data_IF_992095473602
#
_entry.id   IF_992095473602
#
_cell.length_a   1.000
_cell.length_b   1.000
_cell.length_c   1.000
_cell.angle_alpha   90.00
_cell.angle_beta   90.00
_cell.angle_gamma   90.00
#
_symmetry.space_group_name_H-M   'P 1'
#
loop_
_entity.id
_entity.type
_entity.pdbx_description
1 polymer ?
#
# COMPACT_ATOMS: atom_id res chain seq x y z
N UNK A 1 -11.54 15.64 26.69
CA UNK A 1 -9.65 14.72 26.92
C UNK A 1 -8.90 15.85 26.87
N UNK A 2 -8.74 16.98 27.63
CA UNK A 2 -7.38 17.53 27.55
C UNK A 2 -6.24 17.16 27.16
N UNK A 3 -5.99 16.66 26.22
CA UNK A 3 -4.43 17.38 25.80
C UNK A 3 -3.66 18.21 26.23
N UNK A 4 -3.17 18.89 27.17
CA UNK A 4 -2.84 20.32 26.94
C UNK A 4 -1.38 20.19 26.54
N UNK A 5 -1.17 19.84 24.77
CA UNK A 5 -0.17 20.06 24.57
C UNK A 5 -0.36 20.83 23.03
N UNK A 6 0.01 22.19 22.72
CA UNK A 6 -0.16 22.55 21.56
C UNK A 6 1.38 22.13 20.99
N UNK A 7 1.19 21.21 20.15
CA UNK A 7 1.71 20.84 19.38
C UNK A 7 1.86 21.44 18.24
N UNK A 8 2.95 21.82 18.13
CA UNK A 8 3.42 23.05 16.91
C UNK A 8 3.67 22.26 15.47
N UNK A 9 2.30 22.20 14.88
CA UNK A 9 2.37 21.27 13.64
C UNK A 9 1.00 21.87 12.71
N UNK A 10 0.65 22.66 11.95
CA UNK A 10 -0.81 22.71 11.32
C UNK A 10 -1.88 21.18 11.44
N UNK A 11 -2.64 21.83 11.37
CA UNK A 11 -4.02 20.62 12.14
C UNK A 11 -4.15 19.37 11.07
N UNK A 12 -3.63 19.03 9.97
CA UNK A 12 -3.32 17.56 9.71
C UNK A 12 -2.64 16.70 10.30
N UNK A 13 -1.30 17.57 10.63
CA UNK A 13 -0.61 15.72 11.19
C UNK A 13 -1.03 16.03 12.26
N UNK A 14 -1.49 16.92 13.28
CA UNK A 14 -1.96 16.67 14.66
C UNK A 14 -3.06 15.82 14.63
N UNK A 15 -4.15 15.85 13.42
CA UNK A 15 -5.07 15.30 12.86
C UNK A 15 -4.52 13.42 13.26
N UNK A 16 -4.03 13.28 11.85
CA UNK A 16 -3.27 11.73 11.23
C UNK A 16 -2.54 11.49 12.11
N UNK A 17 -1.42 11.95 13.09
CA UNK A 17 -0.55 11.56 13.61
C UNK A 17 -0.41 10.95 14.94
N UNK A 18 -1.24 11.91 15.65
CA UNK A 18 -1.59 12.02 17.01
C UNK A 18 -3.02 11.41 17.54
N UNK A 19 -4.22 12.42 17.29
CA UNK A 19 -5.56 12.15 17.83
C UNK A 19 -6.41 10.52 16.83
N UNK A 20 -5.45 10.46 15.44
CA UNK A 20 -6.00 9.13 15.20
C UNK A 20 -6.06 8.06 16.07
N UNK A 21 -6.89 7.53 16.63
CA UNK A 21 -6.72 6.00 17.24
C UNK A 21 -6.13 5.17 15.99
N UNK A 22 -6.50 4.55 14.73
CA UNK A 22 -5.98 3.52 14.53
C UNK A 22 -4.07 3.55 13.77
N UNK A 23 -3.43 3.05 13.77
CA UNK A 23 -2.39 2.56 13.49
C UNK A 23 -2.25 2.01 12.59
N UNK A 24 -2.48 0.81 12.30
CA UNK A 24 -2.70 -0.29 11.54
C UNK A 24 -3.59 -1.26 10.97
N UNK A 25 -3.68 -2.22 11.44
CA UNK A 25 -4.88 -3.35 11.25
C UNK A 25 -5.37 -4.14 12.24
N UNK A 26 -5.21 -3.01 13.71
CA UNK A 26 -5.46 -3.66 15.02
C UNK A 26 -7.05 -3.65 15.04
N UNK A 27 -7.44 -4.26 16.08
CA UNK A 27 -8.87 -3.64 16.72
C UNK A 27 -9.11 -2.31 17.58
N UNK A 28 -9.65 -1.21 17.34
CA UNK A 28 -9.96 -0.34 17.84
C UNK A 28 -10.69 -0.23 19.02
N UNK A 29 -9.91 -0.08 20.17
CA UNK A 29 -9.78 -0.24 21.43
C UNK A 29 -9.80 1.53 22.15
N UNK A 30 -10.53 1.82 23.06
CA UNK A 30 -9.64 3.20 23.92
C UNK A 30 -8.36 2.30 24.81
N UNK A 31 -6.96 3.31 24.18
CA UNK A 31 -6.20 2.83 24.83
C UNK A 31 -5.11 4.63 25.19
N UNK A 32 -5.70 5.54 25.24
CA UNK A 32 -5.01 6.21 24.80
C UNK A 32 -4.49 6.62 26.60
N UNK A 33 -6.05 7.02 27.14
CA UNK A 33 -5.82 7.09 28.69
C UNK A 33 -5.10 6.73 29.13
N UNK A 34 -5.14 5.33 28.85
CA UNK A 34 -4.57 4.07 29.78
C UNK A 34 -2.98 4.09 29.78
N UNK A 35 -2.97 4.50 28.41
CA UNK A 35 -0.62 4.56 27.99
C UNK A 35 -0.80 5.75 28.56
N UNK A 36 -0.74 7.26 28.36
CA UNK A 36 -0.97 8.08 28.79
C UNK A 36 -0.55 8.19 30.37
N UNK A 37 -1.34 7.67 31.19
CA UNK A 37 -1.30 7.42 32.77
C UNK A 37 0.22 6.80 32.80
N UNK A 38 0.73 5.48 31.69
CA UNK A 38 1.41 4.71 32.66
C UNK A 38 2.74 5.45 33.25
N UNK A 39 3.29 6.29 32.31
CA UNK A 39 4.20 6.89 32.59
C UNK A 39 4.11 8.01 33.51
N UNK A 40 5.16 8.27 34.93
CA UNK A 40 4.90 9.75 35.32
C UNK A 40 5.27 11.23 34.21
N UNK A 41 5.00 12.52 34.79
CA UNK A 41 4.84 13.27 34.13
C UNK A 41 6.28 13.77 33.60
N UNK A 42 7.57 13.16 34.70
CA UNK A 42 8.64 13.24 33.75
C UNK A 42 9.35 12.68 32.95
N UNK A 43 9.06 10.95 33.10
CA UNK A 43 8.82 10.02 32.35
C UNK A 43 7.87 10.74 30.28
N UNK A 44 7.12 10.79 30.53
CA UNK A 44 6.22 11.68 29.54
C UNK A 44 7.14 12.59 28.85
N UNK A 45 7.78 14.15 29.60
CA UNK A 45 7.99 14.66 28.76
C UNK A 45 9.83 14.60 28.88
N UNK A 46 10.49 13.67 29.12
CA UNK A 46 11.39 13.05 28.90
C UNK A 46 11.35 12.15 27.38
N UNK A 47 10.24 11.46 27.05
CA UNK A 47 9.97 10.51 25.92
C UNK A 47 9.40 11.87 24.58
N UNK A 48 8.62 12.76 25.26
CA UNK A 48 8.50 14.03 24.11
C UNK A 48 9.71 14.34 23.51
N UNK A 49 10.88 15.10 24.33
CA UNK A 49 11.86 15.80 23.95
C UNK A 49 13.03 14.83 23.13
N UNK A 50 12.93 13.10 23.43
CA UNK A 50 13.41 12.63 22.88
C UNK A 50 12.75 11.05 22.81
N UNK A 51 12.02 11.11 21.44
CA UNK A 51 11.68 9.81 21.47
C UNK A 51 12.05 8.77 21.09
N UNK A 52 13.46 8.61 20.99
CA UNK A 52 14.44 7.15 20.83
C UNK A 52 14.96 6.83 22.40
N UNK A 53 14.22 7.66 23.19
CA UNK A 53 14.12 6.91 24.31
C UNK A 53 13.01 5.69 24.92
N UNK A 54 12.06 6.64 24.56
CA UNK A 54 11.03 5.20 23.91
C UNK A 54 10.59 3.96 23.55
N UNK A 55 12.07 4.24 22.34
CA UNK A 55 12.11 2.93 21.41
C UNK A 55 13.45 1.87 22.88
N UNK A 56 13.73 2.69 23.28
CA UNK A 56 15.09 2.18 24.29
C UNK A 56 14.08 1.20 25.27
N UNK A 57 13.61 2.04 26.04
CA UNK A 57 12.67 1.60 27.09
C UNK A 57 11.42 0.41 26.97
N UNK A 58 10.64 0.49 25.53
CA UNK A 58 10.19 -0.83 24.48
C UNK A 58 11.24 -2.17 24.73
N UNK A 59 12.41 -1.90 24.15
CA UNK A 59 13.73 -2.72 23.90
C UNK A 59 13.84 -3.18 24.97
N UNK A 60 13.85 -2.38 26.15
CA UNK A 60 14.66 -3.01 27.44
C UNK A 60 13.33 -3.52 28.30
N UNK A 61 12.32 -3.29 28.60
CA UNK A 61 10.99 -3.52 29.42
C UNK A 61 10.36 -4.75 28.65
N UNK A 62 10.11 -5.00 27.65
CA UNK A 62 9.10 -6.06 26.39
C UNK A 62 9.58 -6.79 26.17
N UNK A 63 9.07 -7.96 26.18
CA UNK A 63 9.70 -9.54 25.66
C UNK A 63 9.07 -9.79 24.38
N UNK A 64 9.64 -9.80 23.02
CA UNK A 64 9.78 -10.16 21.77
C UNK A 64 9.59 -11.32 21.70
N UNK A 65 8.04 -12.44 21.40
CA UNK A 65 7.86 -13.44 21.15
C UNK A 65 6.94 -13.80 19.77
N UNK A 66 7.52 -13.91 18.77
CA UNK A 66 6.79 -14.49 17.39
C UNK A 66 6.43 -15.39 17.14
N UNK A 67 5.98 -16.10 18.34
CA UNK A 67 4.82 -17.20 18.19
C UNK A 67 3.34 -16.69 18.29
N UNK A 68 2.88 -15.59 18.38
CA UNK A 68 1.80 -14.76 18.29
C UNK A 68 1.29 -15.07 16.88
N UNK A 69 0.27 -14.96 16.60
CA UNK A 69 -0.18 -15.34 15.24
C UNK A 69 -1.66 -14.33 15.12
N UNK A 70 -2.04 -13.49 16.48
CA UNK A 70 -2.97 -12.05 16.54
C UNK A 70 -2.24 -10.69 17.05
N UNK A 71 -2.99 -10.14 16.56
CA UNK A 71 -2.39 -8.56 16.11
C UNK A 71 -2.77 -8.14 17.85
N UNK A 72 -1.91 -7.81 18.72
CA UNK A 72 -1.73 -7.82 20.35
C UNK A 72 -2.56 -6.27 19.97
N UNK A 73 -3.44 -5.90 21.25
CA UNK A 73 -3.99 -4.95 21.36
C UNK A 73 -3.13 -4.08 22.63
N UNK A 74 -2.60 -2.70 22.05
CA UNK A 74 -1.84 -1.80 22.76
C UNK A 74 -1.66 -1.93 24.70
N UNK A 75 -2.79 -2.10 24.99
CA UNK A 75 -3.25 -2.13 26.01
C UNK A 75 -2.96 -3.25 26.94
N UNK A 76 -3.34 -4.47 25.98
CA UNK A 76 -2.46 -5.74 26.26
C UNK A 76 -1.23 -5.85 26.31
N UNK A 77 -0.56 -5.11 25.87
CA UNK A 77 0.96 -5.61 25.13
C UNK A 77 1.75 -4.77 26.50
N UNK A 78 1.08 -3.67 26.84
CA UNK A 78 1.47 -2.98 28.36
C UNK A 78 1.43 -3.79 29.69
N UNK A 79 0.15 -4.19 29.87
CA UNK A 79 -0.36 -5.27 31.00
C UNK A 79 0.75 -6.74 30.78
N UNK A 80 1.12 -7.16 29.25
CA UNK A 80 1.72 -8.71 29.68
C UNK A 80 2.99 -8.09 29.20
N UNK A 81 3.68 -7.30 29.59
CA UNK A 81 5.25 -6.82 28.99
C UNK A 81 5.99 -7.71 27.68
N UNK A 82 4.59 -8.24 26.85
CA UNK A 82 4.95 -9.45 25.82
C UNK A 82 4.32 -8.59 24.68
N UNK A 83 5.55 -9.02 23.36
CA UNK A 83 4.58 -8.72 22.18
C UNK A 83 4.89 -9.24 21.04
N UNK A 84 4.38 -9.13 19.95
CA UNK A 84 5.45 -9.65 18.65
C UNK A 84 5.96 -8.45 17.39
N UNK A 85 6.95 -9.28 16.79
CA UNK A 85 7.57 -7.75 15.83
C UNK A 85 6.44 -6.87 15.32
N UNK A 86 4.78 -7.47 14.50
CA UNK A 86 4.14 -6.70 13.98
C UNK A 86 3.14 -5.46 15.45
N UNK A 87 2.97 -6.15 16.68
CA UNK A 87 2.35 -5.84 17.83
C UNK A 87 3.15 -4.73 18.80
N UNK A 88 4.67 -5.30 18.38
CA UNK A 88 5.66 -4.06 18.91
C UNK A 88 5.27 -2.61 17.84
N UNK A 89 5.67 -2.24 16.74
CA UNK A 89 5.54 -1.30 16.30
C UNK A 89 3.78 -0.42 16.02
N UNK A 90 2.99 -1.47 16.52
CA UNK A 90 1.41 -0.62 16.72
C UNK A 90 1.78 -0.41 18.00
N UNK A 91 2.17 -1.03 18.93
CA UNK A 91 2.31 -0.48 20.51
C UNK A 91 2.88 0.89 20.78
N UNK A 92 4.17 1.04 19.87
CA UNK A 92 5.43 1.85 20.00
C UNK A 92 4.03 3.35 18.93
N UNK A 93 3.84 3.23 18.17
CA UNK A 93 2.71 4.29 17.70
C UNK A 93 1.75 4.60 18.18
N UNK A 94 0.93 3.59 18.98
CA UNK A 94 -0.07 4.00 19.95
C UNK A 94 0.58 4.99 21.28
N UNK A 95 1.42 4.59 21.87
CA UNK A 95 2.10 4.76 22.78
C UNK A 95 3.00 6.24 22.76
N UNK A 96 3.22 6.47 21.60
CA UNK A 96 4.04 7.74 21.18
C UNK A 96 2.74 8.54 21.03
N UNK A 97 1.66 8.23 20.18
CA UNK A 97 0.56 9.20 19.87
C UNK A 97 -0.38 9.33 21.41
N UNK A 98 -0.30 8.55 22.50
CA UNK A 98 -0.99 8.51 23.92
C UNK A 98 0.30 9.77 24.61
N UNK A 99 1.33 10.15 24.59
CA UNK A 99 2.19 10.80 25.18
C UNK A 99 2.38 11.86 24.53
N UNK A 100 1.56 12.41 22.96
CA UNK A 100 1.66 13.55 21.80
C UNK A 100 3.06 13.53 21.62
N UNK A 101 3.32 12.54 21.15
CA UNK A 101 4.62 12.78 20.05
C UNK A 101 3.84 12.10 18.56
N UNK A 102 3.88 12.62 17.18
CA UNK A 102 3.51 12.57 16.08
C UNK A 102 3.70 11.35 15.57
N UNK A 103 3.39 10.21 15.03
CA UNK A 103 3.97 8.85 14.85
C UNK A 103 3.21 7.92 13.86
N UNK A 104 3.91 6.67 13.05
CA UNK A 104 3.22 6.64 11.92
C UNK A 104 3.83 4.75 12.12
N UNK A 105 2.94 4.08 11.22
CA UNK A 105 3.37 3.27 10.61
C UNK A 105 3.45 3.74 9.00
N UNK A 106 4.60 3.88 8.61
CA UNK A 106 4.57 4.14 6.94
C UNK A 106 3.58 3.24 6.25
N UNK A 107 2.73 3.84 5.45
CA UNK A 107 1.73 2.92 4.87
C UNK A 107 2.42 2.82 3.33
N UNK A 108 3.27 3.17 2.73
CA UNK A 108 4.03 2.75 1.78
C UNK A 108 5.18 1.83 2.20
N UNK A 109 5.91 1.95 2.71
CA UNK A 109 6.71 1.03 3.32
C UNK A 109 6.52 0.10 4.40
N UNK A 110 5.69 0.57 5.85
CA UNK A 110 5.44 -0.54 6.50
C UNK A 110 6.50 0.11 7.58
N UNK A 111 7.23 0.88 7.74
CA UNK A 111 8.29 1.63 8.27
C UNK A 111 7.60 2.08 9.46
N UNK A 112 8.10 2.11 10.87
CA UNK A 112 7.84 2.31 12.42
C UNK A 112 8.61 3.65 12.20
N UNK A 113 7.76 4.88 12.46
CA UNK A 113 8.14 6.48 12.40
C UNK A 113 7.64 7.46 13.29
N UNK A 114 8.64 8.35 13.56
CA UNK A 114 8.06 9.01 14.43
C UNK A 114 8.55 10.67 13.77
N UNK A 115 7.91 11.54 14.32
CA UNK A 115 8.58 13.43 13.68
C UNK A 115 9.74 13.87 15.00
N UNK A 116 10.52 14.28 14.59
CA UNK A 116 11.32 14.78 15.41
C UNK A 116 12.17 16.35 14.53
N UNK A 117 12.06 17.25 15.08
CA UNK A 117 12.26 18.70 14.39
C UNK A 117 12.08 18.70 12.66
N UNK A 118 10.58 18.47 12.51
CA UNK A 118 10.13 18.33 11.02
C UNK A 118 10.41 16.97 10.16
N UNK A 119 10.96 16.53 10.85
CA UNK A 119 11.35 15.01 9.95
C UNK A 119 10.78 13.89 10.36
N UNK A 120 10.48 12.83 9.35
CA UNK A 120 10.20 11.43 9.96
C UNK A 120 11.48 10.71 10.25
N UNK A 121 11.87 9.95 11.19
CA UNK A 121 12.76 9.31 12.04
C UNK A 121 12.16 7.70 11.59
N UNK A 122 13.03 6.84 10.94
CA UNK A 122 13.03 5.75 10.97
C UNK A 122 12.91 5.17 12.88
N UNK A 123 12.25 4.09 13.21
CA UNK A 123 12.06 3.29 14.62
C UNK A 123 13.11 2.44 14.58
N UNK A 124 13.85 1.55 14.77
CA UNK A 124 14.84 0.72 14.94
C UNK A 124 14.56 -0.26 16.12
N UNK A 125 14.40 -1.37 16.17
CA UNK A 125 14.28 -2.02 17.83
C UNK A 125 15.44 -2.99 17.97
N UNK A 126 16.37 -3.04 16.43
CA UNK A 126 17.10 -4.20 16.52
C UNK A 126 18.50 -3.87 16.64
N UNK A 127 18.62 -1.95 16.85
CA UNK A 127 20.15 -1.67 16.34
C UNK A 127 20.43 -0.85 17.84
N UNK A 128 21.53 -1.14 17.94
CA UNK A 128 22.28 0.11 19.38
C UNK A 128 22.14 1.34 18.31
N UNK A 129 21.33 2.61 18.82
CA UNK A 129 20.86 3.13 18.22
C UNK A 129 22.30 4.28 17.85
N UNK A 130 23.17 4.56 16.53
CA UNK A 130 23.52 6.04 16.41
C UNK A 130 22.42 6.72 16.26
N UNK A 131 23.33 7.77 16.79
CA UNK A 131 21.84 9.18 16.11
C UNK A 131 21.19 8.80 14.84
N UNK A 132 19.48 9.06 15.16
CA UNK A 132 18.77 8.46 13.90
C UNK A 132 18.80 9.96 12.91
N UNK A 133 19.46 9.42 11.94
CA UNK A 133 19.70 10.42 11.04
C UNK A 133 18.22 10.40 9.80
N UNK A 134 17.59 11.47 9.74
CA UNK A 134 16.88 11.41 8.60
C UNK A 134 17.90 10.58 7.17
N UNK A 135 16.75 9.79 6.75
CA UNK A 135 16.75 8.77 5.38
C UNK A 135 17.03 9.73 3.91
N UNK A 136 18.34 10.21 3.51
CA UNK A 136 18.28 10.75 2.61
C UNK A 136 17.80 10.27 1.29
N UNK A 137 16.62 10.32 0.48
CA UNK A 137 15.90 9.43 -0.72
C UNK A 137 16.58 9.87 -1.92
N UNK A 138 16.34 9.06 -2.48
CA UNK A 138 16.61 9.25 -4.02
C UNK A 138 15.33 9.34 -4.97
N UNK A 139 15.12 9.78 -6.14
CA UNK A 139 13.79 10.17 -7.30
C UNK A 139 14.27 8.74 -8.46
N UNK A 140 13.24 8.01 -8.21
CA UNK A 140 12.68 6.97 -9.22
C UNK A 140 12.13 7.58 -10.49
N UNK A 141 12.35 7.95 -11.78
CA UNK A 141 11.78 8.54 -12.54
C UNK A 141 12.00 6.87 -13.79
N UNK A 142 10.33 6.70 -14.06
CA UNK A 142 9.54 5.72 -14.67
C UNK A 142 8.94 6.31 -15.77
N UNK A 143 9.45 5.97 -17.11
CA UNK A 143 9.28 6.22 -18.30
C UNK A 143 8.32 5.54 -19.02
N UNK A 144 7.16 5.53 -19.25
CA UNK A 144 6.04 4.90 -19.92
C UNK A 144 5.73 5.36 -21.19
N UNK A 145 5.61 4.10 -22.17
CA UNK A 145 4.98 4.69 -23.66
C UNK A 145 4.11 3.97 -23.77
N UNK A 146 2.71 4.65 -24.21
CA UNK A 146 1.29 3.93 -23.77
C UNK A 146 1.76 3.09 -25.33
N UNK A 147 0.91 1.86 -25.35
CA UNK A 147 0.97 0.96 -26.72
C UNK A 147 -0.95 0.11 -26.62
N UNK A 148 -1.21 0.88 -27.80
CA UNK A 148 -2.53 0.25 -27.97
C UNK A 148 -3.81 0.61 -26.95
N UNK A 149 -4.52 0.45 -26.47
CA UNK A 149 -5.95 1.17 -25.85
C UNK A 149 -5.17 1.32 -23.96
N UNK A 150 -3.77 1.01 -23.89
CA UNK A 150 -3.48 0.83 -22.30
C UNK A 150 -2.74 2.37 -22.47
N UNK A 151 -3.61 3.40 -22.26
CA UNK A 151 -3.02 4.81 -21.94
C UNK A 151 -2.72 5.09 -20.44
N UNK A 152 -2.66 4.86 -19.43
CA UNK A 152 -2.54 4.82 -18.64
C UNK A 152 -2.38 3.70 -17.54
N UNK A 153 -1.03 3.25 -16.66
CA UNK A 153 -1.20 2.56 -16.03
C UNK A 153 -1.60 2.18 -14.71
N UNK A 154 -1.78 1.23 -13.89
CA UNK A 154 -2.62 1.41 -13.11
C UNK A 154 -1.72 0.31 -11.68
N UNK A 155 -0.87 0.97 -10.40
CA UNK A 155 -0.15 0.09 -9.38
C UNK A 155 -0.91 -1.41 -8.72
N UNK A 156 -0.57 -2.27 -8.94
CA UNK A 156 -0.64 -3.52 -8.35
C UNK A 156 -1.62 -4.47 -9.51
N UNK A 157 -2.06 -4.22 -10.55
CA UNK A 157 -2.73 -4.53 -12.13
C UNK A 157 -1.73 -4.38 -13.09
N UNK A 158 -1.22 -3.46 -13.58
CA UNK A 158 -0.40 -3.44 -14.25
C UNK A 158 1.39 -3.26 -14.12
N UNK A 159 1.38 -2.90 -12.80
CA UNK A 159 2.95 -2.97 -12.00
C UNK A 159 2.94 -2.97 -10.73
N UNK A 160 4.11 -3.48 -10.40
CA UNK A 160 4.53 -3.18 -8.86
C UNK A 160 5.89 -3.12 -8.76
N UNK A 161 6.34 -2.31 -7.90
CA UNK A 161 7.52 -1.97 -6.96
C UNK A 161 8.02 -2.81 -5.85
N UNK A 162 8.58 -3.07 -5.78
CA UNK A 162 9.73 -3.73 -4.54
C UNK A 162 10.85 -3.61 -4.11
N UNK A 163 11.11 -3.13 -2.91
CA UNK A 163 12.50 -3.35 -2.45
C UNK A 163 13.00 -4.70 -1.62
N UNK A 164 14.37 -4.59 -1.42
CA UNK A 164 14.67 -5.45 -0.92
C UNK A 164 15.59 -5.10 0.66
N UNK A 165 15.47 -5.82 1.37
CA UNK A 165 15.25 -6.03 2.69
C UNK A 165 16.08 -6.65 3.22
N UNK A 166 17.28 -7.33 2.46
CA UNK A 166 18.57 -8.12 3.16
C UNK A 166 18.24 -9.66 2.40
N UNK A 167 17.21 -9.91 2.76
CA UNK A 167 16.67 -11.13 2.91
C UNK A 167 15.39 -11.49 1.64
N UNK A 168 14.21 -10.63 1.50
CA UNK A 168 13.49 -10.59 0.59
C UNK A 168 12.83 -9.47 -0.22
N UNK A 169 12.01 -9.24 -0.68
CA UNK A 169 11.48 -8.30 -1.94
C UNK A 169 10.03 -8.13 -1.50
N UNK A 170 9.99 -6.95 -0.21
CA UNK A 170 8.82 -6.37 -0.01
C UNK A 170 7.85 -5.48 -0.71
N UNK A 171 7.07 -5.86 -0.99
CA UNK A 171 5.75 -5.19 -2.10
C UNK A 171 5.42 -3.53 -1.25
N UNK A 172 6.03 -2.59 -1.75
CA UNK A 172 5.45 -1.08 -1.65
C UNK A 172 4.41 -0.79 -2.08
N UNK A 173 3.34 -0.10 -1.05
CA UNK A 173 2.03 0.28 -1.13
C UNK A 173 1.65 1.26 -1.63
N UNK A 174 1.33 1.59 -2.96
CA UNK A 174 0.64 2.68 -3.61
C UNK A 174 -0.92 2.63 -4.03
N UNK A 175 -1.62 2.63 -2.93
CA UNK A 175 -3.11 2.91 -2.43
C UNK A 175 -3.58 3.94 -3.53
N UNK A 176 -4.30 4.06 -4.13
CA UNK A 176 -5.34 5.04 -4.64
C UNK A 176 -5.57 6.01 -3.25
N UNK A 177 -5.88 7.56 -3.69
CA UNK A 177 -6.63 7.98 -1.98
C UNK A 177 -7.95 8.10 -2.17
N UNK A 178 -8.26 7.80 -3.78
CA UNK A 178 -10.05 7.87 -4.17
C UNK A 178 -10.20 6.29 -4.68
N UNK A 179 -10.24 4.72 -3.95
CA UNK A 179 -10.28 3.72 -4.06
C UNK A 179 -11.47 3.34 -4.79
N UNK A 180 -11.91 3.40 -6.45
CA UNK A 180 -12.73 2.73 -6.83
C UNK A 180 -12.93 0.46 -6.98
N UNK A 181 -13.14 0.45 -7.82
CA UNK A 181 -12.90 -0.81 -8.33
C UNK A 181 -11.55 -1.52 -8.23
N UNK A 182 -10.04 -0.61 -8.41
CA UNK A 182 -8.94 -0.89 -8.94
C UNK A 182 -8.56 -0.38 -7.13
N UNK A 183 -7.61 -0.91 -6.50
CA UNK A 183 -6.89 -0.59 -5.40
C UNK A 183 -5.90 0.59 -5.47
N UNK A 184 -5.03 0.34 -6.76
CA UNK A 184 -3.43 0.95 -7.00
C UNK A 184 -3.98 2.06 -7.71
N UNK A 185 -2.68 3.15 -7.35
CA UNK A 185 -2.54 4.69 -7.69
C UNK A 185 -2.39 4.39 -9.22
N UNK A 186 -2.60 5.40 -10.12
CA UNK A 186 -2.10 5.27 -11.59
C UNK A 186 -1.46 5.74 -11.37
N UNK A 187 -0.49 5.65 -12.15
CA UNK A 187 0.97 5.66 -12.98
C UNK A 187 1.61 7.08 -13.24
N UNK A 188 0.43 7.84 -13.94
CA UNK A 188 0.19 9.60 -14.26
C UNK A 188 0.95 10.08 -13.03
N UNK A 189 -0.40 9.72 -11.81
CA UNK A 189 -0.21 10.62 -10.65
C UNK A 189 0.93 10.18 -10.20
N UNK A 190 1.31 8.89 -10.14
CA UNK A 190 2.44 8.38 -8.94
C UNK A 190 3.93 9.00 -9.41
N UNK A 191 4.68 8.72 -10.85
CA UNK A 191 5.36 9.53 -11.32
C UNK A 191 5.27 10.60 -12.03
N UNK A 192 4.31 11.65 -11.58
CA UNK A 192 4.34 12.91 -11.86
C UNK A 192 5.25 14.02 -12.00
N UNK A 193 6.03 13.79 -10.56
CA UNK A 193 7.21 14.36 -10.19
C UNK A 193 8.25 13.56 -10.07
N UNK A 194 8.57 12.47 -10.40
CA UNK A 194 8.84 11.20 -9.91
C UNK A 194 8.48 10.71 -8.68
N UNK A 195 9.21 9.83 -8.41
CA UNK A 195 9.02 8.59 -7.05
C UNK A 195 10.18 8.92 -5.59
N UNK A 196 9.99 9.55 -4.32
CA UNK A 196 10.85 9.42 -3.74
C UNK A 196 11.17 8.05 -2.85
N UNK A 197 12.38 7.46 -2.80
CA UNK A 197 12.43 6.00 -2.51
C UNK A 197 13.85 5.83 -1.69
N UNK A 198 13.49 5.23 -0.55
CA UNK A 198 14.90 5.37 0.28
C UNK A 198 15.85 4.33 -0.77
N UNK A 199 17.40 4.83 -0.05
CA UNK A 199 18.21 4.04 -0.84
C UNK A 199 18.06 2.33 -0.92
N UNK A 200 18.64 1.65 -1.77
CA UNK A 200 18.31 0.34 -1.74
C UNK A 200 18.61 -0.38 -3.19
N UNK A 201 18.29 -1.53 -3.52
CA UNK A 201 18.18 -2.51 -4.25
C UNK A 201 16.62 -2.77 -4.47
N UNK A 202 16.13 -2.56 -5.83
CA UNK A 202 14.43 -2.83 -5.70
C UNK A 202 14.10 -3.45 -6.95
N UNK A 203 13.06 -3.81 -7.50
CA UNK A 203 12.77 -4.74 -8.59
C UNK A 203 11.19 -4.08 -9.06
N UNK A 204 10.90 -3.58 -10.39
CA UNK A 204 9.90 -3.28 -10.67
C UNK A 204 9.48 -4.34 -11.84
N UNK A 205 8.21 -4.97 -11.38
CA UNK A 205 7.40 -5.98 -12.22
C UNK A 205 5.95 -5.23 -12.83
N UNK A 206 5.96 -5.67 -14.23
CA UNK A 206 4.83 -4.99 -15.31
C UNK A 206 4.45 -6.48 -15.41
N UNK A 207 2.96 -6.48 -15.46
CA UNK A 207 2.08 -7.66 -16.16
C UNK A 207 1.33 -7.01 -16.94
N UNK A 208 1.05 -7.79 -18.12
CA UNK A 208 0.23 -7.84 -19.39
C UNK A 208 -0.95 -9.11 -19.23
N UNK A 209 -1.76 -9.02 -18.92
CA UNK A 209 -2.77 -10.53 -18.55
C UNK A 209 -3.37 -10.87 -20.11
N UNK A 210 -3.77 -11.75 -20.85
CA UNK A 210 -4.04 -12.09 -21.64
C UNK A 210 -5.65 -12.66 -21.77
N UNK A 211 -6.14 -13.08 -22.90
CA UNK A 211 -7.39 -13.68 -22.37
C UNK A 211 -7.58 -14.90 -21.91
N UNK A 212 -6.86 -15.72 -22.39
CA UNK A 212 -6.63 -17.17 -21.66
C UNK A 212 -6.05 -17.08 -20.35
N UNK A 213 -6.04 -16.03 -19.38
CA UNK A 213 -5.81 -15.90 -18.29
C UNK A 213 -4.03 -15.72 -18.08
N UNK A 214 -3.29 -15.62 -18.57
CA UNK A 214 -1.84 -15.96 -18.68
C UNK A 214 -1.75 -14.69 -18.71
N UNK A 215 -0.23 -14.38 -18.05
CA UNK A 215 0.33 -12.79 -17.35
C UNK A 215 1.58 -12.63 -18.54
N UNK A 216 1.73 -12.10 -19.36
CA UNK A 216 3.00 -11.65 -19.78
C UNK A 216 4.05 -10.94 -18.74
N UNK A 217 4.53 -11.29 -17.66
CA UNK A 217 5.41 -10.63 -16.87
C UNK A 217 7.19 -10.04 -17.47
N UNK A 218 7.19 -8.88 -17.17
CA UNK A 218 8.85 -8.45 -17.14
C UNK A 218 9.46 -7.98 -16.16
N UNK A 219 10.17 -8.16 -15.74
CA UNK A 219 10.93 -8.11 -14.51
C UNK A 219 12.25 -6.37 -14.31
N UNK A 220 12.20 -5.64 -13.92
CA UNK A 220 13.33 -4.92 -14.19
C UNK A 220 14.08 -4.54 -12.92
N UNK A 221 15.08 -4.70 -12.86
CA UNK A 221 16.26 -4.23 -11.47
C UNK A 221 16.70 -3.06 -11.40
N UNK A 222 17.17 -2.18 -10.38
CA UNK A 222 17.42 -1.44 -10.28
C UNK A 222 18.05 -0.36 -8.76
N UNK A 223 18.92 0.16 -8.85
CA UNK A 223 19.38 0.73 -7.25
C UNK A 223 18.68 1.89 -6.97
N UNK A 224 18.68 2.47 -6.44
CA UNK A 224 18.12 4.05 -5.86
C UNK A 224 19.52 4.45 -4.53
N UNK A 225 20.05 5.59 -5.20
CA UNK A 225 20.97 6.11 -4.43
C UNK A 225 20.63 7.13 -3.73
N UNK A 226 21.03 7.87 -2.42
CA UNK A 226 20.75 9.17 -1.79
C UNK A 226 21.21 10.34 -2.77
N UNK A 227 19.89 10.73 -3.06
CA UNK A 227 20.34 12.61 -3.55
C UNK A 227 20.35 12.91 -4.39
N UNK A 228 20.21 10.93 -5.65
CA UNK A 228 20.29 10.87 -6.98
C UNK A 228 18.37 10.71 -7.96
N UNK A 229 18.89 10.41 -9.23
CA UNK A 229 17.39 10.82 -10.15
C UNK A 229 17.95 9.07 -10.78
N UNK A 230 17.33 7.67 -10.75
CA UNK A 230 17.54 6.65 -11.17
C UNK A 230 16.24 7.09 -11.95
N UNK A 231 16.27 6.79 -13.80
CA UNK A 231 16.16 6.54 -14.81
C UNK A 231 15.45 5.09 -15.26
N UNK A 232 14.61 4.73 -15.36
CA UNK A 232 14.18 3.34 -15.95
C UNK A 232 13.14 3.44 -16.82
N UNK A 233 12.86 2.48 -17.68
CA UNK A 233 11.82 2.35 -18.88
C UNK A 233 10.79 1.31 -18.27
N UNK A 234 9.49 1.70 -18.14
CA UNK A 234 8.27 0.87 -17.56
C UNK A 234 7.94 0.28 -19.23
N UNK A 235 8.13 -1.05 -19.25
CA UNK A 235 7.82 -1.49 -20.29
C UNK A 235 6.56 -2.37 -20.06
N UNK A 236 5.65 -2.88 -21.01
CA UNK A 236 4.14 -3.53 -21.00
C UNK A 236 5.37 -4.50 -22.10
N UNK A 237 5.02 -5.77 -21.64
CA UNK A 237 4.90 -6.83 -22.54
C UNK A 237 3.50 -6.95 -23.77
N UNK A 238 3.76 -6.93 -25.35
CA UNK A 238 2.30 -7.12 -25.92
C UNK A 238 2.38 -8.17 -26.16
N UNK A 239 0.95 -9.49 -26.54
CA UNK A 239 0.81 -10.43 -26.78
C UNK A 239 1.58 -10.34 -28.64
N UNK A 240 2.16 -11.42 -29.14
CA UNK A 240 2.11 -11.32 -30.20
C UNK A 240 0.67 -11.19 -31.51
N UNK A 241 0.95 -10.50 -32.17
CA UNK A 241 0.08 -9.35 -33.00
C UNK A 241 -0.54 -10.92 -33.83
N UNK A 242 -1.98 -11.50 -33.29
CA UNK A 242 -2.95 -12.95 -33.98
C UNK A 242 -4.04 -12.81 -33.33
N UNK A 243 -5.09 -12.40 -34.15
CA UNK A 243 -6.53 -13.30 -33.52
C UNK A 243 -6.22 -14.86 -33.27
N UNK A 244 -6.49 -15.31 -31.65
CA UNK A 244 -5.98 -16.57 -31.41
C UNK A 244 -7.48 -17.25 -31.24
N UNK A 245 -8.12 -18.03 -32.24
CA UNK A 245 -9.32 -18.68 -32.11
C UNK A 245 -9.13 -19.25 -30.68
N UNK A 246 -9.78 -18.94 -29.54
CA UNK A 246 -10.05 -19.93 -28.71
C UNK A 246 -10.63 -20.53 -28.23
N UNK A 247 -12.00 -20.99 -29.26
CA UNK A 247 -13.17 -21.56 -29.46
C UNK A 247 -14.18 -21.26 -30.87
N UNK A 248 -15.09 -22.36 -30.63
CA UNK A 248 -16.15 -22.08 -31.94
C UNK A 248 -17.58 -21.85 -31.28
N UNK A 249 -18.35 -20.75 -31.87
CA UNK A 249 -19.94 -20.61 -31.18
C UNK A 249 -20.88 -21.01 -32.50
N UNK A 250 -21.43 -21.83 -32.29
CA UNK A 250 -22.82 -22.38 -33.09
C UNK A 250 -23.49 -20.80 -33.29
N UNK A 251 -23.25 -20.30 -34.65
CA UNK A 251 -24.33 -19.40 -35.15
C UNK A 251 -25.81 -19.24 -34.92
N UNK A 252 -26.12 -21.17 -35.04
CA UNK A 252 -27.36 -21.22 -35.16
C UNK A 252 -28.47 -21.41 -33.56
N UNK A 253 -27.49 -20.87 -32.79
CA UNK A 253 -27.95 -20.73 -31.26
C UNK A 253 -28.79 -19.79 -31.15
N UNK A 254 -29.96 -19.86 -30.45
CA UNK A 254 -31.32 -19.27 -30.52
C UNK A 254 -31.49 -18.24 -29.23
N UNK A 255 -31.56 -17.03 -29.44
CA UNK A 255 -31.98 -15.94 -28.17
C UNK A 255 -33.43 -15.61 -28.32
N UNK A 256 -34.16 -14.99 -26.63
CA UNK A 256 -35.37 -14.45 -27.32
C UNK A 256 -35.15 -12.93 -27.27
N UNK A 257 -35.45 -12.00 -28.14
CA UNK A 257 -34.97 -10.30 -27.85
C UNK A 257 -35.73 -10.30 -27.12
N UNK A 258 -35.33 -8.71 -26.03
CA UNK A 258 -35.81 -7.82 -25.21
C UNK A 258 -37.26 -7.24 -25.94
N UNK A 259 -38.40 -7.25 -25.42
CA UNK A 259 -39.74 -7.51 -26.14
C UNK A 259 -40.26 -8.01 -27.00
N UNK A 260 -39.75 -9.20 -27.82
CA UNK A 260 -40.33 -10.48 -28.59
C UNK A 260 -40.53 -11.16 -28.12
N UNK A 261 -41.41 -11.97 -28.73
CA UNK A 261 -41.88 -13.14 -28.36
C UNK A 261 -41.98 -14.27 -29.11
N UNK A 262 -40.57 -13.95 -30.05
CA UNK A 262 -40.10 -15.32 -31.03
C UNK A 262 -38.85 -15.21 -30.49
N UNK A 263 -38.01 -16.09 -31.04
CA UNK A 263 -36.96 -16.95 -30.56
C UNK A 263 -36.26 -16.46 -32.00
N UNK A 264 -34.83 -16.01 -31.72
CA UNK A 264 -33.92 -15.36 -33.37
C UNK A 264 -32.74 -16.63 -33.35
N UNK A 265 -32.14 -16.86 -34.75
CA UNK A 265 -30.66 -17.28 -34.30
C UNK A 265 -29.98 -16.08 -34.24
N UNK A 266 -28.84 -16.36 -33.90
CA UNK A 266 -27.70 -15.44 -33.99
C UNK A 266 -27.50 -15.34 -35.59
N UNK A 267 -27.52 -16.40 -36.18
CA UNK A 267 -27.16 -16.41 -37.68
C UNK A 267 -27.88 -15.34 -38.69
N UNK A 268 -29.25 -15.36 -38.05
CA UNK A 268 -30.20 -14.61 -38.44
C UNK A 268 -30.37 -13.38 -38.43
N UNK A 269 -29.99 -12.42 -37.09
CA UNK A 269 -29.56 -11.70 -36.51
C UNK A 269 -28.57 -11.02 -37.14
N UNK A 270 -27.06 -11.60 -37.43
CA UNK A 270 -26.12 -10.63 -37.58
C UNK A 270 -25.27 -10.93 -38.91
N UNK A 271 -26.41 -12.17 -39.59
CA UNK A 271 -25.90 -12.79 -41.06
C UNK A 271 -24.32 -13.07 -40.99
N UNK A 272 -23.26 -13.43 -42.26
CA UNK A 272 -22.34 -14.26 -41.84
C UNK A 272 -21.24 -13.00 -41.94
N UNK A 273 -21.39 -12.08 -41.36
CA UNK A 273 -20.59 -10.77 -41.10
C UNK A 273 -19.68 -10.84 -39.72
N UNK A 274 -18.80 -10.19 -39.43
CA UNK A 274 -18.09 -10.21 -38.42
C UNK A 274 -19.15 -9.70 -37.35
N UNK A 275 -18.92 -9.83 -35.95
CA UNK A 275 -19.66 -9.22 -35.13
C UNK A 275 -19.07 -9.44 -33.25
N UNK A 276 -19.53 -8.88 -32.60
CA UNK A 276 -19.48 -8.77 -31.31
C UNK A 276 -20.12 -9.51 -30.35
N UNK A 277 -20.27 -10.06 -29.77
CA UNK A 277 -21.14 -11.43 -28.67
C UNK A 277 -20.47 -11.15 -27.58
N UNK A 278 -21.07 -10.44 -26.41
CA UNK A 278 -21.08 -9.86 -25.00
C UNK A 278 -22.01 -10.91 -24.29
N UNK A 279 -21.84 -11.40 -23.36
CA UNK A 279 -22.04 -12.18 -22.43
C UNK A 279 -22.56 -11.58 -21.28
N UNK A 280 -23.29 -11.06 -20.56
CA UNK A 280 -23.65 -10.38 -19.56
C UNK A 280 -24.44 -10.78 -18.48
N UNK A 281 -23.59 -10.76 -17.27
CA UNK A 281 -24.43 -11.59 -16.03
C UNK A 281 -25.08 -10.34 -15.52
N UNK A 282 -26.09 -9.61 -15.15
CA UNK A 282 -26.70 -8.77 -14.49
C UNK A 282 -26.10 -8.68 -13.26
N UNK A 283 -25.03 -9.08 -12.41
CA UNK A 283 -24.86 -9.11 -10.89
C UNK A 283 -23.26 -9.61 -10.71
N UNK A 284 -22.59 -9.08 -11.86
CA UNK A 284 -21.18 -9.65 -12.22
C UNK A 284 -20.15 -8.29 -12.04
N UNK A 285 -19.42 -7.68 -11.60
CA UNK A 285 -18.82 -7.00 -11.43
C UNK A 285 -18.07 -6.34 -13.07
N UNK A 286 -17.30 -7.84 -14.19
CA UNK A 286 -16.85 -7.44 -15.31
C UNK A 286 -18.27 -6.88 -16.28
N UNK A 287 -19.49 -7.15 -16.25
CA UNK A 287 -20.40 -6.98 -16.50
C UNK A 287 -21.10 -5.51 -16.21
N UNK A 288 -20.98 -4.69 -15.51
CA UNK A 288 -21.65 -3.52 -14.74
C UNK A 288 -20.22 -2.63 -15.52
N UNK A 289 -18.87 -2.93 -15.55
CA UNK A 289 -17.84 -1.89 -16.03
C UNK A 289 -17.96 -2.49 -17.59
N UNK A 290 -18.58 -2.98 -18.26
CA UNK A 290 -18.77 -3.18 -19.45
C UNK A 290 -20.22 -2.65 -20.32
N UNK A 291 -20.91 -2.14 -19.39
CA UNK A 291 -22.36 -1.57 -19.58
C UNK A 291 -21.87 0.04 -19.42
N UNK A 292 -20.74 0.06 -19.08
CA UNK A 292 -20.70 2.00 -18.47
C UNK A 292 -19.81 2.36 -19.94
#
# INVERSE_FOLDING_TARGET
>A
DNLDYTVEGEGETYNAYILNPRVSSEMIRPYKQELSNYFNKEQAEQFRNNPQELVEWIVENITTNNNARIIMLPTSVIKSMVTDYRSRGIFFVSMARSLGIASRIDPVTGKIQYIKDNNWIDVNFEEEVAEATPTRQGILMAKYVPSGALTDLRYYTHFSIKKFNGKRFDLLAYDAKDPGMDFGEQYSTLFENGLALDPGYYVMTTGTRLSDGSVLARTTFFNIESDKTTNIDLIMREPEKGLRIIGNFNAENRYMPVGETEDKSLLATTGRGFYVLGLLDGGSEPTTHAML
#
